data_IF_099014874920
#
_entry.id   IF_099014874920
#
_cell.length_a   1.000
_cell.length_b   1.000
_cell.length_c   1.000
_cell.angle_alpha   90.00
_cell.angle_beta   90.00
_cell.angle_gamma   90.00
#
_symmetry.space_group_name_H-M   'P 1'
#
loop_
_entity.id
_entity.type
_entity.pdbx_description
1 polymer ?
#
# COMPACT_ATOMS: atom_id res chain seq x y z
N UNK A 1 30.06 6.59 -6.37
CA UNK A 1 29.39 5.31 -6.64
C UNK A 1 29.22 4.22 -5.76
N UNK A 2 28.65 3.54 -5.73
CA UNK A 2 28.51 2.52 -4.92
C UNK A 2 29.08 0.91 -5.39
N UNK A 3 30.00 0.74 -5.01
CA UNK A 3 30.95 -0.53 -5.41
C UNK A 3 29.88 -1.65 -5.57
N UNK A 4 30.36 -2.41 -7.22
CA UNK A 4 29.49 -3.17 -7.04
C UNK A 4 28.21 -2.96 -8.20
N UNK A 5 27.68 -1.69 -7.64
CA UNK A 5 26.43 -1.45 -8.28
C UNK A 5 26.51 -1.27 -10.27
N UNK A 6 28.00 -1.49 -10.86
CA UNK A 6 28.00 -1.19 -12.24
C UNK A 6 27.84 -2.99 -12.67
N UNK A 7 27.99 -4.12 -12.23
CA UNK A 7 27.28 -5.20 -11.83
C UNK A 7 25.76 -5.41 -11.97
N UNK A 8 24.89 -4.43 -11.53
CA UNK A 8 23.66 -4.54 -11.32
C UNK A 8 23.09 -4.23 -11.94
N UNK A 9 21.74 -4.94 -12.93
CA UNK A 9 20.60 -3.78 -13.44
C UNK A 9 19.64 -3.53 -12.65
N UNK A 10 19.43 -1.99 -12.50
CA UNK A 10 18.29 -1.08 -11.77
C UNK A 10 16.93 -1.16 -12.49
N UNK A 11 16.25 -1.96 -11.86
CA UNK A 11 14.71 -1.74 -12.90
C UNK A 11 14.05 -0.57 -11.93
N UNK A 12 14.19 0.59 -12.29
CA UNK A 12 13.18 1.44 -12.40
C UNK A 12 11.69 1.58 -12.40
N UNK A 13 10.63 1.72 -11.04
CA UNK A 13 9.32 1.75 -11.21
C UNK A 13 8.96 3.01 -10.63
N UNK A 14 8.12 3.20 -11.28
CA UNK A 14 7.20 4.52 -10.86
C UNK A 14 6.19 4.04 -9.75
N UNK A 15 5.54 5.25 -9.14
CA UNK A 15 4.75 5.03 -7.97
C UNK A 15 3.70 4.34 -7.99
N UNK A 16 3.36 3.48 -7.39
CA UNK A 16 1.58 2.76 -7.67
C UNK A 16 1.10 3.07 -6.22
N UNK A 17 -0.22 3.20 -7.27
CA UNK A 17 -1.35 3.79 -5.90
C UNK A 17 -2.42 2.83 -6.17
N UNK A 18 -3.75 2.60 -5.68
CA UNK A 18 -5.16 2.46 -5.82
C UNK A 18 -5.88 3.31 -6.84
N UNK A 19 -5.94 2.38 -8.45
CA UNK A 19 -7.06 2.72 -9.00
C UNK A 19 -8.16 2.64 -8.56
N UNK A 20 -8.43 3.47 -7.80
CA UNK A 20 -10.33 3.44 -7.52
C UNK A 20 -11.37 3.02 -8.98
N UNK A 21 -11.54 3.53 -10.24
CA UNK A 21 -11.96 2.88 -11.25
C UNK A 21 -11.73 1.41 -11.83
N UNK A 22 -10.48 1.28 -11.52
CA UNK A 22 -9.59 -0.17 -11.56
C UNK A 22 -9.74 -1.20 -10.97
N UNK A 23 -10.86 -0.76 -9.75
CA UNK A 23 -10.12 -1.46 -8.09
C UNK A 23 -9.45 -2.82 -7.77
N UNK A 24 -8.39 -1.83 -8.43
CA UNK A 24 -6.51 -2.94 -7.90
C UNK A 24 -5.55 -1.76 -7.96
N UNK A 25 -4.23 -1.97 -7.64
CA UNK A 25 -2.85 -1.13 -7.77
C UNK A 25 -2.59 -1.01 -9.17
N UNK A 26 -2.60 0.50 -9.25
CA UNK A 26 -1.60 0.71 -10.79
C UNK A 26 -0.98 1.55 -10.78
N UNK A 27 -0.16 1.95 -11.58
CA UNK A 27 0.73 3.31 -11.92
C UNK A 27 0.35 4.25 -11.69
N UNK A 28 0.61 5.10 -10.57
CA UNK A 28 -0.02 6.47 -11.05
C UNK A 28 0.26 7.27 -12.07
N UNK A 29 -1.13 8.18 -12.72
CA UNK A 29 -1.12 9.07 -13.51
C UNK A 29 -1.48 10.17 -13.14
N UNK A 30 -0.60 10.84 -13.11
CA UNK A 30 -0.78 12.63 -12.75
C UNK A 30 -2.03 13.12 -13.10
N UNK A 31 -2.43 12.86 -14.44
CA UNK A 31 -3.74 13.34 -15.52
C UNK A 31 -4.91 13.07 -15.03
N UNK A 32 -4.79 11.97 -14.15
CA UNK A 32 -6.04 11.24 -13.51
C UNK A 32 -6.00 11.04 -11.70
N UNK A 33 -4.97 12.16 -11.18
CA UNK A 33 -5.12 12.09 -10.00
C UNK A 33 -6.20 11.73 -8.67
N UNK A 34 -7.45 12.38 -9.05
CA UNK A 34 -8.42 12.12 -8.06
C UNK A 34 -9.03 10.58 -8.47
N UNK A 35 -8.59 9.72 -9.47
CA UNK A 35 -9.03 8.29 -9.55
C UNK A 35 -7.83 7.38 -8.81
N UNK A 36 -6.51 7.82 -8.19
CA UNK A 36 -6.19 7.21 -7.17
C UNK A 36 -6.16 7.42 -5.88
N UNK A 37 -6.23 6.11 -4.93
CA UNK A 37 -5.96 6.56 -3.66
C UNK A 37 -4.51 6.10 -2.82
N UNK A 38 -4.36 6.76 -2.65
CA UNK A 38 -3.13 6.59 -1.59
C UNK A 38 -3.12 6.51 -0.37
N UNK A 39 -3.24 5.32 0.15
CA UNK A 39 -3.15 4.38 1.44
C UNK A 39 -2.32 4.23 1.98
N UNK A 40 -1.99 5.42 2.91
CA UNK A 40 -0.23 5.18 3.91
C UNK A 40 -0.30 4.40 4.96
N UNK A 41 0.61 3.92 5.73
CA UNK A 41 1.01 2.84 6.71
C UNK A 41 -0.12 3.75 8.02
N UNK A 42 -0.01 5.36 7.82
CA UNK A 42 -1.09 6.00 9.20
C UNK A 42 -2.14 5.65 9.37
N UNK A 43 -2.53 5.49 7.72
CA UNK A 43 -4.50 5.10 7.02
C UNK A 43 -4.62 3.82 7.32
N UNK A 44 -3.73 2.83 7.42
CA UNK A 44 -3.58 1.20 7.66
C UNK A 44 -3.69 1.11 8.66
N UNK A 45 -2.74 2.05 9.68
CA UNK A 45 -3.07 1.87 11.32
C UNK A 45 -4.72 2.02 11.73
N UNK A 46 -4.71 3.41 10.95
CA UNK A 46 -6.39 3.83 11.69
C UNK A 46 -7.70 3.21 11.29
N UNK A 47 -7.41 2.07 9.70
CA UNK A 47 -8.30 1.20 9.74
C UNK A 47 -8.25 0.17 10.57
N UNK A 48 -7.30 -0.46 10.46
CA UNK A 48 -6.83 -1.57 11.40
C UNK A 48 -7.28 -1.40 13.08
N UNK A 49 -7.16 -0.47 13.42
CA UNK A 49 -7.96 0.10 15.13
C UNK A 49 -9.61 0.21 14.72
N UNK A 50 -10.14 0.73 13.71
CA UNK A 50 -11.38 0.98 13.97
C UNK A 50 -12.26 -0.81 13.02
N UNK A 51 -11.68 -1.53 12.94
CA UNK A 51 -12.01 -2.49 12.56
C UNK A 51 -12.54 -2.50 11.11
N UNK A 52 -12.14 -1.71 10.72
CA UNK A 52 -12.22 -1.55 8.94
C UNK A 52 -11.38 -1.86 8.30
N UNK A 53 -11.58 -2.13 6.90
CA UNK A 53 -10.79 -2.98 5.85
C UNK A 53 -10.31 -1.78 4.86
N UNK A 54 -9.10 -1.81 4.12
CA UNK A 54 -8.75 -1.11 2.94
C UNK A 54 -9.69 -1.83 1.49
N UNK A 55 -9.90 -1.04 0.66
CA UNK A 55 -10.06 -1.71 -0.78
C UNK A 55 -9.99 -2.96 -1.00
N UNK A 56 -10.76 -3.66 -1.86
CA UNK A 56 -10.41 -4.83 -2.37
C UNK A 56 -9.76 -4.67 -3.25
N UNK A 57 -8.45 -5.53 -3.64
CA UNK A 57 -7.49 -5.41 -4.09
C UNK A 57 -5.93 -4.60 -4.27
N UNK A 58 -6.59 -4.08 -2.64
CA UNK A 58 -4.87 -2.90 -2.24
C UNK A 58 -4.30 -4.48 -1.87
N UNK A 59 -4.73 -5.52 -0.99
CA UNK A 59 -3.82 -5.81 -0.33
C UNK A 59 -4.47 -7.64 -0.07
N UNK A 60 -3.54 -8.84 -0.38
CA UNK A 60 -4.45 -9.62 -0.09
C UNK A 60 -5.12 -10.11 1.24
N UNK A 61 -6.66 -10.60 1.39
CA UNK A 61 -7.59 -10.29 2.76
C UNK A 61 -6.39 -11.26 3.86
N UNK A 62 -5.38 -12.00 3.88
CA UNK A 62 -4.79 -12.85 4.86
C UNK A 62 -4.10 -11.85 5.10
N UNK A 63 -3.03 -11.14 4.61
CA UNK A 63 -2.16 -10.42 4.92
C UNK A 63 -2.50 -9.35 5.48
N UNK A 64 -3.64 -8.42 5.61
CA UNK A 64 -4.25 -7.86 5.99
C UNK A 64 -4.50 -8.34 7.34
N UNK A 65 -5.40 -9.52 7.48
CA UNK A 65 -5.59 -10.10 9.08
C UNK A 65 -4.49 -9.46 9.91
N UNK A 66 -3.04 -9.98 9.12
CA UNK A 66 -2.04 -10.26 9.94
C UNK A 66 -1.33 -8.71 10.56
N UNK A 67 -1.59 -7.54 9.78
CA UNK A 67 -1.45 -6.61 9.94
C UNK A 67 -2.82 -5.42 11.29
N UNK A 68 -3.97 -6.12 10.88
CA UNK A 68 -5.00 -5.49 11.45
C UNK A 68 -5.12 -6.24 13.14
N UNK A 69 -4.45 -7.33 13.12
CA UNK A 69 -4.53 -8.13 14.34
C UNK A 69 -2.98 -7.35 14.99
N UNK A 70 -1.59 -7.26 14.59
CA UNK A 70 -0.54 -6.35 15.08
C UNK A 70 -1.15 -5.31 15.40
N UNK A 71 -1.35 -4.28 14.88
CA UNK A 71 -2.37 -2.71 15.27
C UNK A 71 -3.25 -3.24 16.53
N UNK A 72 -3.99 -4.07 16.17
CA UNK A 72 -5.33 -4.05 17.40
C UNK A 72 -4.14 -4.44 18.83
N UNK A 73 -3.27 -5.65 18.65
CA UNK A 73 -2.99 -6.07 19.98
C UNK A 73 -2.36 -4.77 20.60
N UNK A 74 -1.65 -3.53 19.47
CA UNK A 74 -0.13 -2.25 20.36
C UNK A 74 -1.56 -1.47 20.72
N UNK A 75 -3.07 -1.56 20.81
CA UNK A 75 -3.87 -0.76 21.54
C UNK A 75 -4.24 -1.12 22.61
N UNK A 76 -4.37 -2.47 23.13
CA UNK A 76 -4.24 -3.21 24.35
C UNK A 76 -3.37 -3.34 25.18
N UNK A 77 -2.27 -2.87 25.11
CA UNK A 77 -1.01 -2.56 25.55
C UNK A 77 -1.10 -0.59 26.24
#
# INVERSE_FOLDING_TARGET
MAPGLSQLHILPFRVAAYDKKAGKMSFFDPSRKEDFDFISGTRMRGLARSGATPPDGFMAPSAWQILADYYKSMTNK
#
